data_IF_889850229527
#
_entry.id   IF_889850229527
#
_cell.length_a   1.000
_cell.length_b   1.000
_cell.length_c   1.000
_cell.angle_alpha   90.00
_cell.angle_beta   90.00
_cell.angle_gamma   90.00
#
_symmetry.space_group_name_H-M   'P 1'
#
loop_
_entity.id
_entity.type
_entity.pdbx_description
1 polymer ?
#
# COMPACT_ATOMS: atom_id res chain seq x y z
N UNK A 1 -6.65 -6.32 -20.47
CA UNK A 1 -6.71 -6.29 -18.86
C UNK A 1 -6.60 -4.60 -18.78
N UNK A 2 -7.60 -3.78 -17.84
CA UNK A 2 -7.70 -2.28 -17.34
C UNK A 2 -6.51 -2.34 -16.73
N UNK A 3 -5.91 -0.90 -16.30
CA UNK A 3 -5.09 -0.78 -15.47
C UNK A 3 -4.98 -1.25 -14.08
N UNK A 4 -6.41 -0.71 -13.42
CA UNK A 4 -6.65 -0.74 -12.24
C UNK A 4 -6.29 -2.60 -11.93
N UNK A 5 -6.67 -3.23 -12.62
CA UNK A 5 -6.80 -4.85 -12.86
C UNK A 5 -5.33 -4.80 -13.05
N UNK A 6 -4.41 -4.36 -13.65
CA UNK A 6 -2.86 -4.44 -13.49
C UNK A 6 -2.59 -4.31 -12.00
N UNK A 7 -2.92 -3.27 -11.84
CA UNK A 7 -2.04 -2.50 -10.38
C UNK A 7 -2.60 -3.84 -9.48
N UNK A 8 -3.61 -3.77 -9.24
CA UNK A 8 -4.52 -4.83 -8.31
C UNK A 8 -4.20 -5.76 -8.47
N UNK A 9 -3.91 -6.78 -9.23
CA UNK A 9 -2.82 -7.86 -9.27
C UNK A 9 -1.61 -8.06 -8.55
N UNK A 10 -1.03 -6.63 -8.72
CA UNK A 10 0.57 -6.69 -8.24
C UNK A 10 -0.20 -6.13 -6.60
N UNK A 11 -0.96 -6.09 -6.09
CA UNK A 11 -1.05 -5.75 -4.55
C UNK A 11 -1.35 -7.39 -4.37
N UNK A 12 -2.00 -7.80 -4.91
CA UNK A 12 -2.61 -9.37 -4.93
C UNK A 12 -1.08 -9.72 -4.60
N UNK A 13 -0.45 -9.91 -5.56
CA UNK A 13 1.06 -10.44 -5.24
C UNK A 13 1.78 -10.26 -3.78
N UNK A 14 1.44 -8.86 -3.71
CA UNK A 14 2.20 -8.57 -2.32
C UNK A 14 1.52 -9.17 -1.26
N UNK A 15 0.21 -8.97 -1.33
CA UNK A 15 -0.88 -10.28 -0.13
C UNK A 15 -0.12 -11.96 -0.06
N UNK A 16 0.19 -12.58 -1.16
CA UNK A 16 0.71 -13.61 -0.97
C UNK A 16 2.10 -13.61 -0.11
N UNK A 17 2.70 -12.73 -0.70
CA UNK A 17 3.98 -12.59 0.49
C UNK A 17 3.95 -12.70 1.79
N UNK A 18 2.43 -11.74 2.34
CA UNK A 18 2.23 -11.70 3.65
C UNK A 18 1.92 -12.92 4.28
N UNK A 19 0.96 -13.52 3.03
CA UNK A 19 0.48 -15.12 3.30
C UNK A 19 1.74 -16.18 3.78
N UNK A 20 2.95 -16.26 2.66
CA UNK A 20 3.94 -16.91 2.84
C UNK A 20 4.37 -16.36 4.29
N UNK A 21 4.39 -15.61 5.31
CA UNK A 21 5.38 -15.15 6.62
C UNK A 21 4.05 -15.72 6.89
N UNK A 22 3.06 -16.20 7.09
CA UNK A 22 1.72 -16.71 8.11
C UNK A 22 1.34 -15.44 8.90
N UNK A 23 1.46 -14.25 7.89
CA UNK A 23 0.93 -12.84 8.63
C UNK A 23 -0.21 -12.50 7.73
N UNK A 24 -1.54 -11.74 7.92
CA UNK A 24 -2.93 -11.48 7.44
C UNK A 24 -2.64 -11.05 5.89
N UNK A 25 -3.27 -11.90 4.88
CA UNK A 25 -2.50 -11.68 3.56
C UNK A 25 -3.14 -10.47 2.88
N UNK A 26 -2.79 -9.52 3.17
CA UNK A 26 -2.90 -7.65 2.61
C UNK A 26 -1.58 -7.21 1.86
N UNK A 27 -1.44 -7.14 0.74
CA UNK A 27 -0.82 -6.17 0.00
C UNK A 27 -1.30 -4.94 -1.01
N UNK A 28 -1.03 -4.17 -1.00
CA UNK A 28 -0.69 -2.85 -1.22
C UNK A 28 0.49 -2.42 -2.17
N UNK A 29 -0.23 -1.41 -3.37
CA UNK A 29 0.79 -1.14 -4.48
C UNK A 29 0.60 0.68 -4.07
N UNK A 30 1.48 1.49 -4.42
CA UNK A 30 1.00 3.01 -4.81
C UNK A 30 1.24 3.32 -6.05
N UNK A 31 0.93 4.32 -7.20
CA UNK A 31 0.80 4.08 -8.41
C UNK A 31 1.18 5.81 -8.27
N UNK A 32 1.58 6.43 -9.53
CA UNK A 32 2.37 7.66 -9.71
C UNK A 32 2.89 8.06 -10.99
N UNK A 33 1.82 8.53 -11.62
CA UNK A 33 2.26 8.74 -13.40
C UNK A 33 1.92 7.84 -14.33
N UNK A 34 1.22 6.53 -14.02
CA UNK A 34 1.03 5.15 -14.68
C UNK A 34 2.21 4.17 -13.89
N UNK A 35 3.04 4.27 -13.28
CA UNK A 35 3.67 3.43 -12.60
C UNK A 35 3.83 3.23 -11.18
N UNK A 36 3.89 1.98 -10.76
CA UNK A 36 4.07 1.55 -9.34
C UNK A 36 5.07 2.36 -8.66
N UNK A 37 5.53 3.18 -8.03
CA UNK A 37 6.33 3.85 -7.24
C UNK A 37 6.69 2.91 -5.27
N UNK A 38 5.72 1.93 -5.15
CA UNK A 38 5.85 1.40 -3.86
C UNK A 38 4.74 0.32 -3.58
N UNK A 39 5.68 -0.29 -2.73
CA UNK A 39 4.79 -1.73 -2.55
C UNK A 39 4.97 -2.13 -1.26
N UNK A 40 3.93 -2.87 -0.66
CA UNK A 40 3.79 -3.39 0.77
C UNK A 40 3.00 -4.25 0.85
N UNK A 41 3.32 -5.20 1.68
CA UNK A 41 2.49 -6.26 2.15
C UNK A 41 2.66 -6.12 4.16
N UNK A 42 1.69 -6.64 4.22
CA UNK A 42 1.14 -6.78 6.22
C UNK A 42 2.74 -8.08 6.71
N UNK A 43 3.04 -7.17 7.28
CA UNK A 43 4.11 -7.64 8.66
C UNK A 43 4.14 -7.65 10.04
N UNK A 44 2.81 -7.15 10.51
CA UNK A 44 3.18 -7.09 12.03
C UNK A 44 3.65 -7.63 12.54
N UNK A 45 3.43 -8.68 12.69
CA UNK A 45 4.01 -10.34 13.82
C UNK A 45 5.34 -10.14 13.08
N UNK A 46 6.17 -10.41 11.98
CA UNK A 46 7.27 -10.37 11.77
C UNK A 46 8.26 -9.13 11.92
N UNK A 47 7.70 -8.07 11.42
CA UNK A 47 8.71 -6.62 12.37
C UNK A 47 8.14 -6.60 13.76
N UNK A 48 7.37 -7.13 14.43
CA UNK A 48 6.68 -6.64 15.63
C UNK A 48 6.34 -5.53 15.72
N UNK A 49 6.06 -5.07 15.05
CA UNK A 49 5.11 -3.64 14.88
C UNK A 49 4.23 -3.21 14.40
N UNK A 50 2.94 -2.88 15.58
CA UNK A 50 1.63 -2.47 15.13
C UNK A 50 1.60 -1.38 13.85
N UNK A 51 2.80 -0.84 13.84
CA UNK A 51 2.31 0.00 12.24
C UNK A 51 3.23 -0.78 10.53
N UNK A 52 3.36 -1.99 11.27
CA UNK A 52 3.82 -2.54 9.54
C UNK A 52 2.97 -3.06 9.05
N UNK A 53 1.76 -2.32 9.01
CA UNK A 53 0.53 -2.59 7.82
C UNK A 53 1.19 -2.53 6.33
N UNK A 54 0.63 -3.21 5.46
CA UNK A 54 0.82 -3.15 3.91
C UNK A 54 0.75 -1.70 3.29
N UNK A 55 -0.42 -0.32 3.74
CA UNK A 55 -0.48 0.54 3.18
C UNK A 55 0.42 1.56 4.43
N UNK A 56 0.94 1.34 5.36
CA UNK A 56 1.67 2.42 6.34
C UNK A 56 3.21 1.79 5.31
N UNK A 57 3.62 0.76 5.19
CA UNK A 57 4.75 0.49 4.38
C UNK A 57 4.59 1.26 3.01
N UNK A 58 4.03 1.12 2.24
CA UNK A 58 4.29 1.82 0.81
C UNK A 58 3.59 2.79 1.00
N UNK A 59 3.18 3.55 1.79
CA UNK A 59 3.04 5.00 2.48
C UNK A 59 4.78 5.70 2.52
N UNK A 60 5.07 4.54 3.32
CA UNK A 60 6.70 5.35 3.61
C UNK A 60 7.56 5.36 2.84
N UNK A 61 7.69 4.17 1.97
CA UNK A 61 8.55 4.18 0.63
C UNK A 61 8.14 4.82 -0.50
N UNK A 62 6.64 5.06 -0.62
CA UNK A 62 6.54 6.17 -1.73
C UNK A 62 6.95 7.72 -1.25
N UNK A 63 6.23 7.99 0.01
CA UNK A 63 7.16 9.32 0.51
C UNK A 63 8.86 9.43 0.21
N UNK A 64 9.64 8.53 0.63
CA UNK A 64 10.72 8.52 0.55
C UNK A 64 11.36 8.14 -1.54
N UNK A 65 10.22 7.69 -2.35
CA UNK A 65 10.77 7.61 -3.47
C UNK A 65 10.40 9.11 -4.47
N UNK A 66 9.00 10.02 -3.91
CA UNK A 66 8.93 11.47 -4.25
C UNK A 66 9.71 12.32 -4.08
N UNK A 67 10.17 12.26 -2.30
CA UNK A 67 11.07 13.07 -1.81
C UNK A 67 10.25 14.01 -0.87
N UNK A 68 8.72 13.69 -0.73
CA UNK A 68 7.99 14.65 0.24
C UNK A 68 6.62 13.94 0.90
N UNK A 69 6.39 14.46 2.02
CA UNK A 69 5.13 14.09 2.92
C UNK A 69 3.76 13.35 2.09
N UNK A 70 4.07 14.61 0.77
CA UNK A 70 2.44 14.39 0.05
C UNK A 70 2.28 13.55 -0.98
N UNK A 71 1.19 12.83 -1.32
CA UNK A 71 1.16 11.96 -1.87
C UNK A 71 -0.03 12.11 -2.94
N UNK A 72 -0.14 13.35 -3.21
CA UNK A 72 -0.64 14.50 -4.26
C UNK A 72 -0.23 13.62 -5.76
N UNK A 73 -1.68 13.09 -6.69
CA UNK A 73 -1.56 12.37 -7.96
C UNK A 73 -1.08 10.71 -7.82
N UNK A 74 -1.01 10.29 -6.89
CA UNK A 74 -1.23 8.79 -6.29
C UNK A 74 -2.23 8.27 -5.98
N UNK A 75 -2.26 6.79 -6.53
CA UNK A 75 -3.49 6.18 -6.08
C UNK A 75 -2.88 4.90 -5.25
N UNK A 76 -4.00 4.63 -4.51
CA UNK A 76 -3.21 3.71 -4.12
C UNK A 76 -4.01 1.95 -4.26
N UNK A 77 -3.67 1.19 -4.52
CA UNK A 77 -4.78 0.12 -4.88
C UNK A 77 -4.11 -0.92 -3.86
N UNK A 78 -5.39 -1.53 -2.85
CA UNK A 78 -5.42 -2.21 -1.55
C UNK A 78 -6.10 -3.49 -1.63
N UNK A 79 -5.83 -4.69 -1.10
CA UNK A 79 -6.57 -6.56 -1.46
C UNK A 79 -7.81 -6.02 -0.55
N UNK A 80 -7.57 -5.36 0.67
CA UNK A 80 -8.61 -5.28 1.70
C UNK A 80 -8.70 -3.83 2.18
N UNK A 81 -9.76 -3.74 2.90
CA UNK A 81 -10.25 -1.93 3.16
C UNK A 81 -9.61 -1.67 4.33
N UNK A 82 -8.98 -0.30 4.47
CA UNK A 82 -8.31 0.13 5.38
C UNK A 82 -8.58 0.37 7.17
N UNK A 83 -7.96 -0.58 8.02
CA UNK A 83 -8.26 0.11 9.13
C UNK A 83 -7.99 1.66 9.58
N UNK A 84 -8.27 1.80 10.73
CA UNK A 84 -8.51 3.37 10.80
C UNK A 84 -7.11 4.10 10.87
N UNK A 85 -6.13 3.07 11.70
CA UNK A 85 -4.81 3.84 11.34
C UNK A 85 -4.52 4.14 9.91
N UNK A 86 -4.52 3.09 8.89
CA UNK A 86 -3.84 3.21 7.89
C UNK A 86 -5.45 4.33 7.11
N UNK A 87 -6.58 4.21 7.29
CA UNK A 87 -7.46 5.48 6.36
C UNK A 87 -6.83 6.68 7.32
N UNK A 88 -6.16 6.66 8.06
CA UNK A 88 -6.05 8.44 8.54
C UNK A 88 -4.94 8.22 8.19
N UNK A 89 -3.91 7.68 8.10
CA UNK A 89 -2.46 7.53 6.89
C UNK A 89 -2.50 8.32 5.81
N UNK A 90 -3.86 7.41 5.15
CA UNK A 90 -3.94 8.04 3.94
C UNK A 90 -4.51 9.27 3.21
N UNK A 91 -5.01 9.54 4.48
CA UNK A 91 -5.65 11.30 4.50
C UNK A 91 -4.57 12.17 4.77
N UNK A 92 -3.91 11.85 5.73
CA UNK A 92 -2.76 12.72 6.06
C UNK A 92 -1.73 13.03 5.55
N UNK A 93 -1.57 11.70 4.39
CA UNK A 93 -0.70 11.91 3.61
C UNK A 93 -1.18 12.01 2.25
N UNK A 94 -2.38 12.89 1.90
CA UNK A 94 -2.72 12.84 0.91
C UNK A 94 -2.96 12.13 -0.69
N UNK A 95 -3.30 11.35 -0.29
CA UNK A 95 -3.28 10.21 -0.91
C UNK A 95 -4.80 10.41 -1.93
N UNK A 96 -4.58 10.36 -3.78
CA UNK A 96 -5.72 11.26 -4.13
C UNK A 96 -6.95 9.99 -4.10
N UNK A 97 -6.19 8.84 -4.54
CA UNK A 97 -7.81 8.34 -4.90
C UNK A 97 -7.31 6.52 -4.25
N UNK A 98 -7.98 5.49 -3.33
CA UNK A 98 -7.52 4.56 -3.26
C UNK A 98 -8.67 3.38 -4.24
N UNK A 99 -8.37 2.10 -4.47
CA UNK A 99 -8.77 1.27 -5.21
C UNK A 99 -8.72 0.51 -4.21
N UNK A 100 -10.01 -0.35 -3.98
CA UNK A 100 -10.28 -1.66 -3.27
C UNK A 100 -10.52 -3.00 -3.35
#
# INVERSE_FOLDING_TARGET
>A
MTADEKFMREAIRQAKKAYALDEVPIGCVIVYEGKIIARGYNRRNTDKNTLSHAELIAIKKASRKLGDWRLEGCTMYITLEPCQMCAGAMVQARVTEAVI
#
